data_IF_720545366588
#
_entry.id   IF_720545366588
#
_cell.length_a   1.000
_cell.length_b   1.000
_cell.length_c   1.000
_cell.angle_alpha   90.00
_cell.angle_beta   90.00
_cell.angle_gamma   90.00
#
_symmetry.space_group_name_H-M   'P 1'
#
loop_
_entity.id
_entity.type
_entity.pdbx_description
1 polymer ?
#
# COMPACT_ATOMS: atom_id res chain seq x y z
N UNK A 1 29.88 19.85 8.97
CA UNK A 1 29.59 19.60 8.64
C UNK A 1 28.99 19.50 8.50
N UNK A 2 28.81 19.10 8.59
CA UNK A 2 27.77 19.28 8.41
C UNK A 2 27.11 18.67 8.14
N UNK A 3 26.59 18.11 8.32
CA UNK A 3 26.11 18.33 8.36
C UNK A 3 25.22 17.96 8.23
N UNK A 4 25.03 17.57 8.47
CA UNK A 4 24.22 17.33 7.85
C UNK A 4 23.24 16.80 8.37
N UNK A 5 23.42 16.92 8.19
CA UNK A 5 22.29 16.64 8.29
C UNK A 5 21.26 16.34 8.19
N UNK A 6 20.54 15.64 8.31
CA UNK A 6 19.68 15.59 8.57
C UNK A 6 18.96 15.64 8.20
N UNK A 7 18.34 15.08 8.17
CA UNK A 7 17.22 15.10 8.70
C UNK A 7 16.75 14.95 8.62
N UNK A 8 16.50 14.30 9.54
CA UNK A 8 15.89 14.19 9.83
C UNK A 8 14.46 13.68 9.99
N UNK A 9 14.71 13.73 9.95
CA UNK A 9 13.47 13.49 10.22
C UNK A 9 12.87 12.66 10.38
N UNK A 10 13.60 12.68 10.32
CA UNK A 10 13.52 12.02 9.74
C UNK A 10 12.38 11.24 10.81
N UNK A 11 12.78 11.29 11.09
CA UNK A 11 11.36 11.33 11.33
C UNK A 11 10.54 9.73 11.43
N UNK A 12 9.28 10.09 11.56
CA UNK A 12 8.44 9.20 11.56
C UNK A 12 8.43 7.90 10.20
N UNK A 13 8.67 6.42 10.63
CA UNK A 13 8.61 5.59 9.73
C UNK A 13 7.39 5.30 8.80
N UNK A 14 7.43 5.43 7.60
CA UNK A 14 5.90 4.91 6.93
C UNK A 14 5.28 3.63 7.14
N UNK A 15 4.06 3.49 7.43
CA UNK A 15 3.29 2.78 7.75
C UNK A 15 2.94 1.96 7.01
N UNK A 16 3.06 0.71 6.83
CA UNK A 16 2.09 -0.46 4.85
C UNK A 16 1.34 -1.15 6.23
N UNK A 17 0.61 -1.58 5.09
CA UNK A 17 -0.61 -2.38 5.53
C UNK A 17 -0.07 -3.46 4.39
N UNK A 18 -0.37 -4.62 4.69
CA UNK A 18 -0.23 -6.02 4.08
C UNK A 18 -1.64 -6.34 3.84
N UNK A 19 -2.62 -6.78 3.40
CA UNK A 19 -3.61 -7.48 3.54
C UNK A 19 -3.66 -8.23 2.13
N UNK A 20 -4.17 -9.73 2.74
CA UNK A 20 -4.00 -10.88 1.95
C UNK A 20 -4.14 -12.04 2.53
N UNK A 21 -5.24 -12.93 1.80
CA UNK A 21 -5.94 -13.89 2.55
C UNK A 21 -4.70 -15.09 2.63
N UNK A 22 -3.99 -15.60 1.72
CA UNK A 22 -3.02 -16.50 1.69
C UNK A 22 -1.60 -15.63 2.89
N UNK A 23 -1.83 -16.86 4.04
CA UNK A 23 -0.89 -16.39 4.86
C UNK A 23 0.39 -16.62 4.86
N UNK A 24 1.14 -17.62 3.69
CA UNK A 24 2.52 -17.51 3.05
C UNK A 24 3.16 -16.12 2.68
N UNK A 25 2.08 -16.27 1.75
CA UNK A 25 2.24 -14.66 0.76
C UNK A 25 2.67 -13.93 1.86
N UNK A 26 1.91 -13.30 2.72
CA UNK A 26 1.08 -12.37 3.66
C UNK A 26 2.25 -12.40 4.21
N UNK A 27 2.96 -13.61 5.03
CA UNK A 27 4.04 -13.64 5.97
C UNK A 27 5.24 -13.09 4.91
N UNK A 28 5.74 -13.70 3.67
CA UNK A 28 6.57 -13.36 3.07
C UNK A 28 6.84 -11.68 2.49
N UNK A 29 5.83 -11.20 2.21
CA UNK A 29 6.22 -10.43 1.82
C UNK A 29 6.24 -8.80 2.83
N UNK A 30 5.78 -9.21 4.44
CA UNK A 30 5.56 -8.57 5.48
C UNK A 30 7.26 -8.65 5.67
N UNK A 31 7.43 -9.61 5.86
CA UNK A 31 8.98 -9.91 6.23
C UNK A 31 10.27 -9.93 5.22
N UNK A 32 9.52 -9.46 4.22
CA UNK A 32 10.46 -9.07 3.07
C UNK A 32 11.24 -7.56 3.23
N UNK A 33 10.07 -7.08 3.63
CA UNK A 33 9.85 -5.26 3.54
C UNK A 33 10.19 -5.20 4.60
N UNK A 34 10.06 -5.76 6.14
CA UNK A 34 10.74 -5.50 7.28
C UNK A 34 12.46 -5.69 7.10
N UNK A 35 12.66 -6.54 6.48
CA UNK A 35 14.18 -6.61 6.89
C UNK A 35 14.93 -5.62 5.10
N UNK A 36 13.85 -4.82 4.40
CA UNK A 36 14.11 -4.46 3.51
C UNK A 36 15.28 -3.13 4.26
N UNK A 37 16.05 -2.37 3.27
CA UNK A 37 16.61 -1.23 3.95
C UNK A 37 15.37 0.23 4.53
N UNK A 38 14.30 0.23 3.75
CA UNK A 38 13.86 1.27 4.40
C UNK A 38 12.92 0.98 5.66
N UNK A 39 12.78 2.27 6.40
CA UNK A 39 12.65 1.92 7.81
C UNK A 39 11.11 1.81 7.89
N UNK A 40 10.16 0.37 7.78
CA UNK A 40 8.68 0.75 7.56
C UNK A 40 8.29 0.54 8.82
N UNK A 41 7.29 0.87 9.49
CA UNK A 41 6.38 -0.10 9.99
C UNK A 41 5.30 -0.69 9.36
N UNK A 42 5.47 -1.90 9.50
CA UNK A 42 4.59 -3.24 8.88
C UNK A 42 3.65 -3.62 9.33
N UNK A 43 2.34 -3.79 9.23
CA UNK A 43 1.27 -4.26 9.79
C UNK A 43 0.53 -5.23 8.88
N UNK A 44 -0.26 -6.20 9.15
CA UNK A 44 -0.34 -7.40 8.43
C UNK A 44 -1.97 -7.96 8.68
N UNK A 45 -3.00 -8.37 7.70
CA UNK A 45 -3.77 -8.74 7.98
C UNK A 45 -4.59 -9.79 6.56
N UNK A 46 -5.17 -11.14 7.36
CA UNK A 46 -5.42 -12.02 6.33
C UNK A 46 -6.86 -11.94 6.27
N UNK A 47 -7.33 -11.09 6.77
CA UNK A 47 -8.86 -10.46 5.75
C UNK A 47 -9.24 -8.90 5.95
N UNK A 48 -10.12 -8.84 4.89
CA UNK A 48 -10.84 -7.62 4.36
C UNK A 48 -11.06 -6.84 5.91
N UNK A 49 -11.86 -7.12 6.66
CA UNK A 49 -12.73 -6.42 7.93
C UNK A 49 -11.60 -5.96 8.77
N UNK A 50 -10.40 -7.67 8.75
CA UNK A 50 -9.38 -7.30 9.71
C UNK A 50 -8.92 -5.61 9.17
N UNK A 51 -8.23 -6.12 7.75
CA UNK A 51 -7.39 -4.93 7.57
C UNK A 51 -8.24 -3.53 7.66
N UNK A 52 -9.40 -3.64 7.22
CA UNK A 52 -10.25 -2.57 7.33
C UNK A 52 -10.08 -1.17 8.79
N UNK A 53 -10.52 -2.35 9.74
CA UNK A 53 -10.33 -1.92 11.18
C UNK A 53 -8.80 -1.47 11.37
N UNK A 54 -7.98 -2.12 10.85
CA UNK A 54 -6.57 -1.18 11.03
C UNK A 54 -6.73 0.03 10.30
N UNK A 55 -6.86 0.38 9.24
CA UNK A 55 -6.83 1.24 8.63
C UNK A 55 -7.34 2.40 9.60
N UNK A 56 -8.53 1.59 10.18
CA UNK A 56 -9.35 2.69 10.80
C UNK A 56 -8.54 3.45 12.08
N UNK A 57 -7.50 2.50 12.86
CA UNK A 57 -6.99 2.56 14.10
C UNK A 57 -5.74 2.42 14.32
N UNK A 58 -4.67 3.03 13.01
CA UNK A 58 -3.63 3.11 12.62
C UNK A 58 -3.30 4.16 11.69
N UNK A 59 -2.50 5.25 11.91
CA UNK A 59 -2.24 5.91 10.42
C UNK A 59 -1.31 5.22 9.45
N UNK A 60 -1.71 4.69 8.22
CA UNK A 60 -1.30 3.96 7.46
C UNK A 60 -1.11 4.79 5.71
N UNK A 61 0.39 4.46 5.76
CA UNK A 61 0.68 5.85 4.39
C UNK A 61 0.41 4.76 3.33
N UNK A 62 0.38 3.49 3.13
CA UNK A 62 0.46 2.54 2.00
C UNK A 62 -0.70 1.04 1.89
N UNK A 63 -1.26 0.57 1.42
CA UNK A 63 -1.85 -0.50 1.81
C UNK A 63 -1.56 -1.40 0.51
N UNK A 64 -0.86 -2.87 0.87
CA UNK A 64 -0.54 -3.39 -0.50
C UNK A 64 -1.77 -4.64 -0.01
N UNK A 65 -2.44 -4.71 -1.46
CA UNK A 65 -3.61 -5.32 -1.14
C UNK A 65 -3.66 -6.59 -2.17
N UNK A 66 -4.34 -7.75 -2.22
CA UNK A 66 -4.33 -8.70 -3.10
C UNK A 66 -6.00 -8.93 -3.17
N UNK A 67 -6.63 -8.71 -4.83
CA UNK A 67 -7.96 -8.47 -4.69
C UNK A 67 -8.68 -10.08 -4.88
N UNK A 68 -7.15 -11.14 -5.05
CA UNK A 68 -8.03 -12.13 -5.02
C UNK A 68 -8.04 -12.93 -3.49
N UNK A 69 -9.26 -12.52 -3.21
CA UNK A 69 -9.61 -13.00 -1.61
C UNK A 69 -10.90 -12.89 -1.88
N UNK A 70 -11.56 -13.94 -1.15
CA UNK A 70 -13.12 -14.30 -1.22
C UNK A 70 -14.05 -13.43 -0.61
N UNK A 71 -13.40 -12.55 0.39
CA UNK A 71 -14.31 -11.61 0.47
C UNK A 71 -14.57 -10.00 0.18
N UNK A 72 -13.60 -10.23 -1.35
CA UNK A 72 -14.01 -8.76 -2.04
C UNK A 72 -13.22 -7.99 -1.82
N UNK A 73 -11.79 -8.08 -2.45
CA UNK A 73 -10.47 -7.36 -2.06
C UNK A 73 -11.34 -6.42 -2.83
N UNK A 74 -11.73 -5.41 -3.93
CA UNK A 74 -12.10 -4.87 -4.60
C UNK A 74 -13.01 -3.80 -3.65
N UNK A 75 -13.65 -4.44 -3.30
CA UNK A 75 -14.25 -3.68 -2.10
C UNK A 75 -13.69 -2.87 -1.14
N UNK A 76 -12.87 -3.49 -0.75
CA UNK A 76 -11.40 -2.71 0.32
C UNK A 76 -10.94 -1.46 -0.36
N UNK A 77 -10.78 -1.76 -1.30
CA UNK A 77 -10.54 -0.52 -2.31
C UNK A 77 -11.19 0.59 -2.70
N UNK A 78 -12.33 0.21 -2.66
CA UNK A 78 -13.66 1.70 -2.55
C UNK A 78 -13.46 1.85 -1.39
N UNK A 79 -13.79 0.77 -0.40
CA UNK A 79 -13.78 1.85 1.02
C UNK A 79 -12.47 2.77 1.57
N UNK A 80 -11.29 2.18 1.26
CA UNK A 80 -9.80 2.91 1.66
C UNK A 80 -9.50 4.16 0.74
N UNK A 81 -10.55 3.87 -0.53
CA UNK A 81 -10.35 5.52 -1.50
C UNK A 81 -12.05 5.43 -1.76
N UNK A 82 -12.96 6.35 -1.19
CA UNK A 82 -14.01 6.61 -1.32
C UNK A 82 -13.98 7.69 -2.46
N UNK A 83 -13.06 8.73 -2.74
CA UNK A 83 -13.02 9.25 -3.69
C UNK A 83 -11.36 9.23 -4.49
N UNK A 84 -11.79 9.07 -5.63
CA UNK A 84 -10.47 8.72 -6.43
C UNK A 84 -9.83 9.58 -6.82
N UNK A 85 -10.60 10.97 -6.99
CA UNK A 85 -9.29 12.12 -7.13
C UNK A 85 -8.84 12.88 -6.12
N UNK A 86 -9.32 12.21 -4.68
CA UNK A 86 -8.52 12.98 -3.86
C UNK A 86 -7.82 11.41 -2.54
N UNK A 87 -7.40 10.68 -3.46
CA UNK A 87 -6.67 9.46 -2.73
C UNK A 87 -6.19 9.99 -1.14
N UNK A 88 -6.42 9.60 0.23
CA UNK A 88 -5.93 9.82 0.93
C UNK A 88 -4.83 8.78 1.62
N UNK A 89 -4.59 7.68 1.31
CA UNK A 89 -3.73 6.71 1.07
C UNK A 89 -3.60 6.35 0.07
N UNK A 90 -2.10 5.72 -0.08
CA UNK A 90 -1.87 4.73 -1.43
C UNK A 90 -1.97 3.44 -1.37
N UNK A 91 -2.73 2.84 -2.38
CA UNK A 91 -3.25 1.48 -2.67
C UNK A 91 -2.31 1.03 -3.65
N UNK A 92 -1.95 -0.22 -3.69
CA UNK A 92 -0.64 -0.97 -4.41
C UNK A 92 -1.44 -2.10 -4.54
N UNK A 93 -2.01 -2.34 -5.91
CA UNK A 93 -2.65 -4.05 -5.87
C UNK A 93 -1.55 -5.28 -6.06
N UNK A 94 -1.21 -6.00 -5.10
CA UNK A 94 -0.28 -7.56 -5.27
C UNK A 94 -0.72 -8.61 -5.47
N UNK A 95 -0.90 -9.71 -6.57
CA UNK A 95 -1.84 -10.26 -6.87
C UNK A 95 -1.12 -11.24 -7.58
N UNK A 96 -1.79 -12.66 -7.70
CA UNK A 96 -1.17 -13.49 -8.90
C UNK A 96 -2.16 -13.56 -9.97
N UNK A 97 -2.81 -12.91 -9.83
CA UNK A 97 -4.49 -13.39 -11.27
C UNK A 97 -3.76 -11.82 -11.92
N UNK A 98 -3.03 -12.14 -13.64
CA UNK A 98 -3.06 -11.50 -14.40
C UNK A 98 -4.33 -11.16 -15.39
N UNK A 99 -5.07 -10.24 -14.30
CA UNK A 99 -6.37 -10.20 -14.83
C UNK A 99 -6.28 -8.40 -15.74
N UNK A 100 -5.81 -7.95 -17.16
CA UNK A 100 -5.94 -6.98 -16.97
C UNK A 100 -6.97 -6.10 -16.97
N UNK A 101 -8.45 -6.44 -17.16
CA UNK A 101 -9.67 -5.53 -16.94
C UNK A 101 -9.88 -5.57 -15.35
N UNK A 102 -9.61 -6.18 -14.67
CA UNK A 102 -9.47 -5.82 -13.05
C UNK A 102 -8.25 -4.68 -12.63
N UNK A 103 -7.55 -5.10 -12.95
CA UNK A 103 -6.17 -3.96 -13.19
C UNK A 103 -6.53 -2.44 -13.38
N UNK A 104 -7.18 -2.55 -14.49
CA UNK A 104 -7.81 -0.97 -15.04
C UNK A 104 -8.69 -0.60 -13.91
N UNK A 105 -9.56 -1.58 -14.06
CA UNK A 105 -10.76 -0.84 -12.71
C UNK A 105 -10.15 -0.83 -11.63
N UNK A 106 -8.79 -0.94 -10.99
CA UNK A 106 -8.33 -0.76 -9.99
C UNK A 106 -7.70 0.57 -10.00
N UNK A 107 -7.24 0.60 -10.98
CA UNK A 107 -6.24 2.06 -11.64
C UNK A 107 -7.32 3.40 -11.41
N UNK A 108 -8.53 2.79 -11.92
CA UNK A 108 -8.96 3.84 -12.34
C UNK A 108 -10.38 4.36 -10.76
N UNK A 109 -10.24 3.80 -9.84
CA UNK A 109 -10.77 3.62 -8.77
C UNK A 109 -9.55 4.09 -7.77
N UNK A 110 -8.54 4.61 -8.26
CA UNK A 110 -7.38 5.12 -7.07
C UNK A 110 -6.41 4.49 -6.85
N UNK A 111 -6.30 3.42 -7.43
CA UNK A 111 -5.01 2.29 -6.62
C UNK A 111 -3.76 3.00 -7.92
N UNK A 112 -2.63 2.77 -6.85
CA UNK A 112 -1.51 3.99 -7.32
C UNK A 112 -0.68 2.88 -8.47
N UNK A 113 -0.85 1.45 -8.38
CA UNK A 113 -0.24 0.50 -8.66
C UNK A 113 -0.93 -1.06 -9.23
N UNK A 114 -0.59 -1.78 -10.02
CA UNK A 114 -1.15 -2.99 -9.82
C UNK A 114 0.19 -3.96 -10.33
N UNK A 115 0.54 -4.92 -9.85
CA UNK A 115 1.68 -5.67 -9.81
C UNK A 115 1.03 -7.20 -9.39
N UNK A 116 1.91 -7.79 -10.43
CA UNK A 116 1.54 -9.44 -10.31
C UNK A 116 3.19 -10.21 -9.47
N UNK A 117 2.27 -10.67 -8.05
CA UNK A 117 3.02 -11.23 -7.41
C UNK A 117 4.85 -12.30 -7.78
N UNK A 118 4.36 -13.12 -9.05
CA UNK A 118 5.44 -13.47 -9.84
C UNK A 118 6.53 -12.80 -10.71
N UNK A 119 6.02 -11.80 -10.76
CA UNK A 119 6.32 -11.00 -11.38
C UNK A 119 7.24 -9.72 -10.58
N UNK A 120 7.48 -9.42 -9.43
CA UNK A 120 7.97 -8.51 -8.64
C UNK A 120 8.70 -9.13 -7.37
N UNK A 121 9.67 -8.39 -7.53
CA UNK A 121 10.40 -8.33 -6.58
C UNK A 121 10.32 -7.50 -5.18
N UNK A 122 11.13 -7.70 -4.76
CA UNK A 122 10.76 -6.86 -2.88
C UNK A 122 11.28 -5.55 -3.38
N UNK A 123 12.73 -5.17 -3.95
CA UNK A 123 12.95 -4.12 -4.47
C UNK A 123 12.01 -3.54 -5.66
N UNK A 124 11.36 -4.37 -6.17
CA UNK A 124 10.09 -3.35 -6.97
C UNK A 124 9.21 -2.93 -6.03
N UNK A 125 8.57 -3.66 -5.08
CA UNK A 125 7.50 -3.21 -4.50
C UNK A 125 7.93 -2.08 -3.60
N UNK A 126 9.20 -2.01 -3.33
CA UNK A 126 9.66 -1.39 -2.49
C UNK A 126 9.99 0.03 -3.18
N UNK A 127 10.19 0.30 -4.07
CA UNK A 127 10.22 1.04 -5.11
C UNK A 127 8.95 1.71 -5.63
N UNK A 128 7.79 0.59 -5.65
CA UNK A 128 6.62 0.63 -6.14
C UNK A 128 5.41 2.05 -4.86
N UNK A 129 6.38 1.29 -3.65
CA UNK A 129 5.41 1.87 -2.25
C UNK A 129 6.09 3.20 -1.89
N UNK A 130 7.15 3.71 -2.58
CA UNK A 130 7.76 4.75 -2.39
C UNK A 130 7.24 5.75 -3.10
N UNK A 131 7.37 5.39 -4.42
CA UNK A 131 6.53 6.08 -5.60
C UNK A 131 4.87 6.48 -4.87
N UNK A 132 4.52 5.47 -4.64
CA UNK A 132 3.16 5.57 -4.28
C UNK A 132 2.23 7.01 -3.24
N UNK A 133 3.47 6.48 -2.19
CA UNK A 133 3.49 7.32 -0.91
C UNK A 133 3.88 8.84 -1.61
N UNK A 134 4.79 9.20 -2.26
CA UNK A 134 5.25 10.47 -2.66
C UNK A 134 3.91 10.61 -3.64
N UNK A 135 3.18 10.51 -4.59
CA UNK A 135 2.19 10.76 -5.03
C UNK A 135 0.94 10.76 -4.23
N UNK A 136 0.75 10.32 -3.59
CA UNK A 136 -0.43 10.54 -2.88
C UNK A 136 -0.45 12.23 -1.88
N UNK A 137 1.10 12.17 -1.53
CA UNK A 137 1.25 13.13 -0.84
C UNK A 137 1.51 14.47 -1.56
N UNK A 138 2.04 14.39 -2.97
CA UNK A 138 2.47 15.14 -3.71
C UNK A 138 0.25 15.95 -4.02
N UNK A 139 -0.51 15.30 -4.32
CA UNK A 139 -2.11 16.11 -4.23
C UNK A 139 -2.28 16.57 -2.92
N UNK A 140 -2.95 18.16 -3.63
CA UNK A 140 -3.83 18.55 -2.90
C UNK A 140 -4.13 18.43 -1.67
N UNK A 141 -4.19 18.91 -0.66
CA UNK A 141 -5.18 19.10 0.42
C UNK A 141 -6.20 19.28 0.09
N UNK A 142 -7.59 18.56 0.27
CA UNK A 142 -8.73 18.54 0.10
C UNK A 142 -9.16 20.30 0.84
N UNK A 143 -8.25 21.21 1.90
CA UNK A 143 -8.37 22.20 2.63
C UNK A 143 -7.45 23.36 1.79
N UNK A 144 -6.67 22.85 0.66
CA UNK A 144 -5.76 23.38 -0.53
C UNK A 144 -6.53 24.53 -1.04
N UNK A 145 -6.76 26.02 -1.44
CA UNK A 145 -7.56 26.44 -2.21
C UNK A 145 -6.88 27.80 -2.78
#
# INVERSE_FOLDING_TARGET
MATAVSPPHTTVPATILIIDDNEEDLRYWSDSLRRSCANYRVLESSSAAAGLNLCRGNPVDCVVLDLDMPESGFHVLLELIPDRQRPQIAVIVLTHLPHPNLFEMAKHNGAQACLLKQNTSVEDLQRTIQQAIAAVKALPSPDSR
#
